data_IF_170555484397
#
_entry.id   IF_170555484397
#
_cell.length_a   1.000
_cell.length_b   1.000
_cell.length_c   1.000
_cell.angle_alpha   90.00
_cell.angle_beta   90.00
_cell.angle_gamma   90.00
#
_symmetry.space_group_name_H-M   'P 1'
#
loop_
_entity.id
_entity.type
_entity.pdbx_description
1 polymer ?
#
# COMPACT_ATOMS: atom_id res chain seq x y z
N UNK A 1 24.55 16.78 1.56
CA UNK A 1 23.40 16.65 0.19
C UNK A 1 22.17 16.53 0.30
N UNK A 2 22.18 18.22 0.65
CA UNK A 2 20.19 18.71 0.50
C UNK A 2 19.97 18.71 -1.56
N UNK A 3 18.79 18.61 -2.11
CA UNK A 3 18.83 18.43 -3.15
C UNK A 3 19.12 19.67 -4.14
N UNK A 4 19.43 20.89 -3.21
CA UNK A 4 20.00 22.25 -4.27
C UNK A 4 21.18 21.98 -4.31
N UNK A 5 22.80 21.05 -3.79
CA UNK A 5 23.92 21.21 -4.05
C UNK A 5 24.04 20.18 -4.91
N UNK A 6 23.25 20.01 -6.11
CA UNK A 6 23.53 18.91 -7.53
C UNK A 6 24.50 19.89 -8.27
N UNK A 7 24.71 21.00 -8.74
CA UNK A 7 25.61 21.78 -9.25
C UNK A 7 27.00 22.66 -8.96
N UNK A 8 27.07 22.49 -7.66
CA UNK A 8 27.84 22.43 -6.59
C UNK A 8 28.95 21.68 -6.00
N UNK A 9 28.19 20.49 -6.00
CA UNK A 9 29.24 19.18 -5.79
C UNK A 9 30.20 19.38 -6.74
N UNK A 10 29.86 19.67 -8.07
CA UNK A 10 31.08 19.47 -9.32
C UNK A 10 31.52 20.47 -9.46
N UNK A 11 31.89 21.84 -8.57
CA UNK A 11 32.51 22.69 -8.93
C UNK A 11 33.77 22.99 -8.13
N UNK A 12 34.11 22.33 -6.88
CA UNK A 12 35.22 21.78 -6.05
C UNK A 12 36.05 22.55 -5.38
N UNK A 13 35.29 23.57 -4.98
CA UNK A 13 35.74 24.34 -3.76
C UNK A 13 34.51 24.49 -2.53
N UNK A 14 34.91 24.27 -0.90
CA UNK A 14 34.05 24.48 -0.43
C UNK A 14 34.39 25.44 0.67
N UNK A 15 33.70 26.95 0.52
CA UNK A 15 34.44 27.95 1.61
C UNK A 15 33.50 27.42 3.39
N UNK A 16 34.20 28.00 4.03
CA UNK A 16 34.02 27.44 5.22
C UNK A 16 32.65 27.89 6.04
N UNK A 17 31.52 26.94 6.56
CA UNK A 17 30.14 26.79 6.82
C UNK A 17 30.18 27.68 8.10
N UNK A 18 29.24 28.84 7.69
CA UNK A 18 28.85 30.05 9.02
C UNK A 18 27.94 29.55 9.33
N UNK A 19 27.77 29.79 10.50
CA UNK A 19 26.61 29.72 11.08
C UNK A 19 25.00 29.87 10.34
N UNK A 20 25.01 30.76 9.78
CA UNK A 20 23.68 31.03 9.18
C UNK A 20 23.43 29.79 8.21
N UNK A 21 24.06 29.16 7.71
CA UNK A 21 24.34 28.24 6.92
C UNK A 21 23.16 26.98 7.65
N UNK A 22 23.41 26.90 9.21
CA UNK A 22 22.80 26.17 9.79
C UNK A 22 20.88 26.59 10.04
N UNK A 23 20.83 27.72 9.25
CA UNK A 23 19.17 27.72 9.20
C UNK A 23 18.79 27.50 7.79
N UNK A 24 19.19 26.65 7.65
CA UNK A 24 18.94 26.08 6.10
C UNK A 24 17.17 26.17 5.71
N UNK A 25 16.49 26.98 6.39
CA UNK A 25 14.97 26.51 5.79
C UNK A 25 14.17 28.25 5.89
N UNK A 26 14.82 28.50 4.98
CA UNK A 26 14.16 29.65 4.89
C UNK A 26 12.78 30.54 5.20
N UNK A 27 12.20 31.29 5.69
CA UNK A 27 10.79 30.71 5.88
C UNK A 27 10.35 29.91 6.56
N UNK A 28 10.93 29.14 6.88
CA UNK A 28 10.57 27.74 8.00
C UNK A 28 10.11 28.55 9.10
N UNK A 29 8.72 28.42 10.01
CA UNK A 29 8.00 28.78 11.12
C UNK A 29 7.76 27.25 11.84
N UNK A 30 9.08 26.72 13.04
CA UNK A 30 8.71 25.84 13.72
C UNK A 30 7.51 25.63 14.11
N UNK A 31 6.33 26.28 14.39
CA UNK A 31 5.09 26.08 14.60
C UNK A 31 4.07 25.41 13.51
N UNK A 32 4.10 25.67 12.60
CA UNK A 32 3.95 25.30 11.00
C UNK A 32 4.85 24.83 10.13
N UNK A 33 5.37 23.43 10.25
CA UNK A 33 6.04 23.07 9.49
C UNK A 33 6.11 22.82 8.06
N UNK A 34 4.51 22.40 7.85
CA UNK A 34 3.86 21.88 7.03
C UNK A 34 3.71 23.44 5.69
N UNK A 35 4.08 24.35 5.91
CA UNK A 35 3.86 25.64 5.14
C UNK A 35 5.28 25.70 4.72
N UNK A 36 6.25 25.35 5.11
CA UNK A 36 7.85 25.48 3.87
C UNK A 36 7.44 24.44 3.30
N UNK A 37 6.81 23.34 3.19
CA UNK A 37 6.99 22.02 2.32
C UNK A 37 6.09 23.06 0.83
N UNK A 38 4.76 23.49 1.36
CA UNK A 38 3.57 23.91 0.12
C UNK A 38 4.33 24.78 -0.29
N UNK A 39 5.46 25.38 0.18
CA UNK A 39 6.32 26.73 -1.02
C UNK A 39 6.65 25.67 -2.57
N UNK A 40 7.15 24.88 -2.18
CA UNK A 40 7.35 24.16 -3.44
C UNK A 40 6.59 22.92 -3.90
N UNK A 41 5.42 22.33 -2.91
CA UNK A 41 4.69 21.55 -3.17
C UNK A 41 3.33 21.98 -3.72
N UNK A 42 2.84 22.65 -4.14
CA UNK A 42 1.80 23.36 -5.05
C UNK A 42 1.17 22.01 -5.52
N UNK A 43 0.03 21.65 -5.14
CA UNK A 43 -1.00 21.08 -5.13
C UNK A 43 -2.01 21.37 -6.01
N UNK A 44 -2.41 20.86 -7.07
CA UNK A 44 -3.51 21.23 -7.78
C UNK A 44 -4.53 20.59 -6.68
N UNK A 45 -5.14 21.94 -6.27
CA UNK A 45 -6.25 21.65 -4.88
C UNK A 45 -5.84 21.78 -3.62
N UNK A 46 -5.21 22.31 -3.02
CA UNK A 46 -5.95 22.44 -1.19
C UNK A 46 -5.27 22.00 -0.64
N UNK A 47 -4.06 21.63 -0.03
CA UNK A 47 -3.86 20.86 0.91
C UNK A 47 -3.84 19.38 1.05
N UNK A 48 -4.41 18.38 -0.26
CA UNK A 48 -4.24 17.54 0.09
C UNK A 48 -2.88 16.42 -0.58
N UNK A 49 -2.36 16.02 0.60
CA UNK A 49 -1.39 14.80 -0.16
C UNK A 49 -1.92 13.96 -1.30
N UNK A 50 -0.63 13.96 -2.13
CA UNK A 50 -0.94 12.92 -3.32
C UNK A 50 -1.20 11.23 -2.69
N UNK A 51 -2.55 11.17 -3.07
CA UNK A 51 -3.11 9.98 -2.51
C UNK A 51 -3.12 8.92 -3.52
N UNK A 52 -2.14 7.83 -3.48
CA UNK A 52 -2.02 6.82 -4.21
C UNK A 52 -3.25 5.87 -4.50
N UNK A 53 -4.42 5.70 -3.64
CA UNK A 53 -5.36 5.47 -3.43
C UNK A 53 -6.68 6.13 -4.13
N UNK A 54 -6.56 7.20 -4.60
CA UNK A 54 -7.66 8.00 -5.54
C UNK A 54 -6.78 7.79 -6.81
N UNK A 55 -7.38 6.23 -7.40
CA UNK A 55 -6.76 5.43 -8.27
C UNK A 55 -7.37 5.96 -9.90
N UNK A 56 -8.83 6.76 -9.50
CA UNK A 56 -9.90 7.49 -10.50
C UNK A 56 -9.54 8.64 -10.37
N UNK A 57 -9.83 9.60 -11.44
CA UNK A 57 -10.10 10.78 -11.77
C UNK A 57 -11.43 11.13 -11.51
N UNK A 58 -11.99 12.50 -11.81
CA UNK A 58 -13.02 12.96 -10.95
C UNK A 58 -14.35 12.37 -12.61
N UNK A 59 -13.55 12.32 -13.58
CA UNK A 59 -14.41 11.87 -15.07
C UNK A 59 -14.12 9.97 -14.71
N UNK A 60 -13.97 9.48 -13.64
CA UNK A 60 -13.85 7.95 -13.32
C UNK A 60 -12.22 7.03 -13.97
N UNK A 61 -11.70 8.10 -14.92
CA UNK A 61 -10.87 7.69 -15.58
C UNK A 61 -9.23 7.22 -14.80
N UNK A 62 -8.47 6.24 -15.34
CA UNK A 62 -7.27 5.26 -14.30
C UNK A 62 -6.22 6.61 -14.09
N UNK A 63 -5.91 6.48 -13.13
CA UNK A 63 -4.33 7.50 -12.91
C UNK A 63 -3.25 6.96 -12.88
N UNK A 64 -2.39 7.04 -13.63
CA UNK A 64 -1.28 6.01 -14.09
C UNK A 64 -0.62 6.93 -12.68
N UNK A 65 -0.09 7.72 -12.43
CA UNK A 65 0.51 7.92 -11.49
C UNK A 65 0.21 7.37 -10.09
N UNK A 66 -1.16 7.29 -9.80
CA UNK A 66 -1.48 6.73 -8.33
C UNK A 66 -0.85 5.24 -8.56
N UNK A 67 -0.92 4.44 -9.99
CA UNK A 67 -0.56 3.18 -10.09
C UNK A 67 0.90 2.97 -9.71
N UNK A 68 1.47 3.76 -10.34
CA UNK A 68 3.07 4.11 -10.01
C UNK A 68 3.52 4.13 -9.27
N UNK A 69 2.92 4.88 -8.10
CA UNK A 69 3.55 4.91 -7.42
C UNK A 69 3.75 3.44 -6.22
N UNK A 70 3.13 2.45 -6.43
CA UNK A 70 3.55 0.92 -5.72
C UNK A 70 4.15 0.16 -6.43
N UNK A 71 3.65 0.66 -7.62
CA UNK A 71 3.56 -0.49 -9.04
C UNK A 71 5.33 0.00 -9.56
N UNK A 72 6.64 -0.66 -10.55
CA UNK A 72 7.35 -0.09 -11.43
C UNK A 72 6.85 -0.18 -12.57
N UNK A 73 5.49 -0.91 -12.80
CA UNK A 73 5.17 -0.79 -14.26
C UNK A 73 3.38 -0.73 -13.99
N UNK A 74 2.78 0.17 -15.11
CA UNK A 74 1.04 0.09 -15.07
C UNK A 74 1.03 -1.31 -14.69
N UNK A 75 -0.01 -1.99 -13.64
CA UNK A 75 -0.38 -3.12 -14.16
C UNK A 75 -1.94 -3.64 -14.92
N UNK A 76 -1.89 -4.62 -15.60
CA UNK A 76 -3.43 -5.09 -15.85
C UNK A 76 -3.99 -4.58 -15.12
N UNK A 77 -5.37 -4.09 -15.99
CA UNK A 77 -6.79 -4.18 -14.94
C UNK A 77 -7.70 -5.22 -15.21
N UNK A 78 -7.69 -6.48 -14.82
CA UNK A 78 -8.27 -7.49 -15.19
C UNK A 78 -9.95 -7.27 -14.81
N UNK A 79 -10.61 -7.48 -16.29
CA UNK A 79 -11.67 -7.24 -15.73
C UNK A 79 -12.86 -8.10 -15.24
N UNK A 80 -12.28 -9.50 -14.77
CA UNK A 80 -12.92 -10.40 -13.52
C UNK A 80 -12.22 -10.34 -12.28
N UNK A 81 -11.40 -9.02 -11.95
CA UNK A 81 -10.76 -9.67 -11.16
C UNK A 81 -9.68 -10.53 -10.58
N UNK A 82 -9.68 -11.29 -11.12
CA UNK A 82 -8.44 -12.03 -10.78
C UNK A 82 -7.10 -11.79 -10.63
N UNK A 83 -6.78 -12.34 -9.36
CA UNK A 83 -5.20 -11.51 -9.68
C UNK A 83 -4.14 -12.72 -10.29
N UNK A 84 -2.87 -11.83 -11.22
CA UNK A 84 -2.23 -12.59 -11.57
C UNK A 84 -0.89 -12.46 -11.35
N UNK A 85 -1.03 -13.05 -9.91
CA UNK A 85 0.46 -13.03 -9.18
C UNK A 85 1.86 -12.48 -9.49
N UNK A 86 1.72 -11.74 -10.48
CA UNK A 86 2.99 -10.72 -10.76
C UNK A 86 2.46 -9.45 -11.01
N UNK A 87 2.40 -8.65 -9.20
CA UNK A 87 1.80 -7.13 -9.23
C UNK A 87 2.97 -6.45 -9.67
N UNK A 88 4.06 -6.74 -9.50
CA UNK A 88 5.25 -5.85 -9.98
C UNK A 88 5.58 -4.74 -9.12
N UNK A 89 5.58 -5.20 -7.57
CA UNK A 89 5.86 -3.83 -6.69
C UNK A 89 7.31 -3.42 -6.54
N UNK A 90 7.35 -2.24 -6.30
CA UNK A 90 8.65 -1.13 -6.10
C UNK A 90 9.11 -1.94 -4.77
N UNK A 91 8.23 -2.28 -3.61
CA UNK A 91 8.31 -3.22 -2.80
C UNK A 91 7.78 -3.86 -2.75
N UNK A 92 8.07 -5.03 -1.86
CA UNK A 92 6.74 -6.56 -1.39
C UNK A 92 6.68 -6.73 -0.08
N UNK A 93 7.11 -5.67 0.93
CA UNK A 93 7.10 -5.90 2.01
C UNK A 93 6.57 -4.72 2.65
N UNK A 94 5.71 -4.96 3.72
CA UNK A 94 4.88 -3.41 4.40
C UNK A 94 5.82 -1.94 3.96
N UNK A 95 6.88 -1.89 4.38
CA UNK A 95 7.89 -0.84 3.76
C UNK A 95 6.71 0.12 2.66
N UNK A 96 5.85 -0.66 1.81
CA UNK A 96 5.52 -0.38 0.60
C UNK A 96 4.17 1.20 1.69
N UNK A 97 3.69 0.22 2.62
CA UNK A 97 2.49 1.38 2.99
C UNK A 97 3.08 1.98 4.05
N UNK A 98 3.99 1.80 4.51
CA UNK A 98 4.60 2.22 6.04
C UNK A 98 5.52 3.52 6.29
N UNK A 99 6.06 4.02 4.78
CA UNK A 99 6.04 5.05 4.09
C UNK A 99 4.91 6.32 4.73
N UNK A 100 3.80 5.82 4.68
CA UNK A 100 2.61 6.89 4.66
C UNK A 100 2.01 6.44 6.37
N UNK A 101 1.26 5.25 6.14
CA UNK A 101 0.56 4.57 7.43
C UNK A 101 1.75 5.19 8.53
N UNK A 102 1.61 5.53 9.60
CA UNK A 102 1.92 5.18 10.90
C UNK A 102 1.07 5.96 12.29
N UNK A 103 0.48 5.01 13.29
CA UNK A 103 1.20 4.17 13.74
C UNK A 103 0.12 2.83 12.98
N UNK A 104 0.69 1.33 12.84
CA UNK A 104 0.29 0.36 12.44
C UNK A 104 -0.43 -0.16 13.57
N UNK A 105 -1.51 -0.37 13.87
CA UNK A 105 -2.14 -1.31 14.75
C UNK A 105 -2.23 -2.81 14.24
N UNK A 106 -1.56 -3.95 14.69
CA UNK A 106 -1.78 -5.25 14.73
C UNK A 106 -2.54 -5.75 16.20
N UNK A 107 -3.36 -6.52 15.47
CA UNK A 107 -4.36 -7.15 16.84
C UNK A 107 -3.85 -8.39 17.54
N UNK A 108 -2.50 -8.75 16.72
CA UNK A 108 -1.47 -9.90 17.26
C UNK A 108 -0.90 -9.27 18.74
N UNK A 109 -0.38 -9.62 19.82
CA UNK A 109 0.07 -9.32 20.55
C UNK A 109 1.58 -9.86 20.00
N UNK A 110 1.82 -10.71 19.36
CA UNK A 110 3.35 -10.48 18.82
C UNK A 110 3.45 -9.66 17.63
N UNK A 111 2.40 -9.29 17.03
CA UNK A 111 2.42 -8.64 15.18
C UNK A 111 2.59 -9.94 14.33
N UNK A 112 2.01 -9.44 13.36
CA UNK A 112 1.82 -9.96 12.06
C UNK A 112 2.73 -9.49 11.00
N UNK A 113 2.49 -8.18 10.90
CA UNK A 113 2.96 -7.92 9.83
C UNK A 113 4.73 -7.95 9.77
N UNK A 114 4.80 -8.33 8.39
CA UNK A 114 6.23 -8.50 7.76
C UNK A 114 6.81 -9.81 8.21
N UNK A 115 5.62 -10.55 9.06
CA UNK A 115 6.06 -12.13 9.26
C UNK A 115 5.92 -13.04 8.61
N UNK A 116 7.07 -14.21 8.49
CA UNK A 116 6.86 -15.40 7.27
C UNK A 116 5.40 -16.19 8.21
N UNK A 117 4.78 -16.77 6.76
CA UNK A 117 3.63 -17.64 7.12
C UNK A 117 3.83 -18.97 6.89
N UNK A 118 4.13 -19.60 8.05
CA UNK A 118 4.16 -21.13 8.10
C UNK A 118 3.79 -21.72 7.19
N UNK A 119 4.39 -23.00 6.55
CA UNK A 119 3.59 -24.04 5.90
C UNK A 119 2.17 -24.44 5.92
N UNK A 120 1.68 -25.13 7.29
CA UNK A 120 1.01 -25.25 8.16
C UNK A 120 -0.40 -23.77 7.61
N UNK A 121 0.07 -22.61 7.66
CA UNK A 121 -0.87 -21.31 7.76
C UNK A 121 -1.05 -21.32 5.92
N UNK A 122 -0.61 -21.40 5.23
CA UNK A 122 -0.60 -21.30 3.83
C UNK A 122 -1.01 -22.13 3.16
N UNK A 123 -1.07 -23.61 3.48
CA UNK A 123 -1.85 -25.04 3.06
C UNK A 123 -3.29 -24.64 3.62
N UNK A 124 -3.43 -23.77 5.13
CA UNK A 124 -4.77 -23.63 5.27
C UNK A 124 -5.43 -22.86 4.93
N UNK A 125 -4.80 -21.32 3.98
CA UNK A 125 -5.30 -20.45 3.32
C UNK A 125 -6.03 -20.83 2.08
N UNK A 126 -4.85 -21.83 1.25
CA UNK A 126 -5.32 -22.42 0.18
C UNK A 126 -6.39 -23.24 0.53
N UNK A 127 -6.72 -23.99 1.03
CA UNK A 127 -7.95 -25.19 1.82
C UNK A 127 -9.01 -24.10 1.53
N UNK A 128 -9.15 -22.70 2.61
CA UNK A 128 -10.34 -21.95 2.70
C UNK A 128 -10.60 -20.98 2.11
N UNK A 129 -9.94 -21.05 0.89
CA UNK A 129 -10.01 -19.86 -0.04
C UNK A 129 -10.98 -20.82 -1.61
N UNK A 130 -10.75 -22.25 -1.43
CA UNK A 130 -11.14 -23.33 -2.03
C UNK A 130 -12.54 -23.72 -1.31
N UNK A 131 -12.43 -23.87 0.25
CA UNK A 131 -14.01 -24.33 0.17
C UNK A 131 -14.96 -22.73 0.51
N UNK A 132 -14.90 -22.20 1.08
CA UNK A 132 -14.96 -20.13 0.73
C UNK A 132 -16.11 -19.98 -0.62
N UNK A 133 -17.11 -19.04 -0.67
CA UNK A 133 -17.84 -18.95 -1.45
C UNK A 133 -17.32 -17.67 -2.66
N UNK A 134 -15.75 -17.16 -1.84
CA UNK A 134 -15.42 -16.61 -2.97
C UNK A 134 -14.42 -16.35 -4.05
N UNK A 135 -14.36 -17.53 -4.80
CA UNK A 135 -13.99 -17.82 -5.91
C UNK A 135 -14.72 -18.70 -6.83
N UNK A 136 -15.12 -18.24 -7.90
CA UNK A 136 -15.72 -19.27 -9.42
C UNK A 136 -13.94 -19.96 -8.99
N UNK A 137 -14.07 -21.44 -9.73
CA UNK A 137 -13.88 -22.68 -9.71
C UNK A 137 -12.00 -22.29 -9.34
N UNK A 138 -11.76 -22.42 -8.18
CA UNK A 138 -10.18 -21.99 -7.31
C UNK A 138 -9.39 -22.77 -8.40
N UNK A 139 -8.21 -22.66 -9.15
CA UNK A 139 -7.03 -23.03 -9.85
C UNK A 139 -6.85 -23.96 -9.13
N UNK A 140 -7.24 -25.51 -9.19
CA UNK A 140 -6.84 -26.23 -8.65
C UNK A 140 -5.06 -26.26 -8.13
N UNK A 141 -4.38 -26.21 -8.90
CA UNK A 141 -2.94 -25.85 -9.18
C UNK A 141 -2.60 -24.66 -8.68
N UNK A 142 -3.28 -23.75 -7.86
CA UNK A 142 -2.67 -22.48 -7.69
C UNK A 142 -1.88 -22.59 -5.96
N UNK A 143 -0.77 -22.75 -5.56
CA UNK A 143 0.25 -22.27 -4.83
C UNK A 143 0.21 -20.66 -4.12
N UNK A 144 -0.74 -20.09 -4.19
CA UNK A 144 -0.20 -18.56 -3.90
C UNK A 144 -2.10 -18.20 -3.63
N UNK A 145 -2.46 -17.93 -1.89
CA UNK A 145 -3.64 -16.72 -2.06
C UNK A 145 -3.88 -15.90 -2.18
N UNK A 146 -5.28 -15.88 -3.39
CA UNK A 146 -5.71 -14.98 -4.11
C UNK A 146 -6.29 -13.86 -3.42
N UNK A 147 -6.68 -13.99 -1.68
CA UNK A 147 -8.18 -13.39 -1.31
C UNK A 147 -7.27 -12.25 -0.18
N UNK A 148 -6.16 -13.07 0.41
CA UNK A 148 -4.98 -12.65 1.23
C UNK A 148 -3.93 -12.31 0.67
N UNK A 149 -3.03 -11.80 -0.29
CA UNK A 149 -1.88 -12.10 -0.92
C UNK A 149 -0.80 -11.92 0.44
N UNK A 150 0.49 -12.83 -0.02
CA UNK A 150 1.46 -12.50 0.94
C UNK A 150 2.62 -11.89 -0.30
N UNK A 151 3.46 -11.05 0.55
CA UNK A 151 4.34 -10.25 -0.04
C UNK A 151 5.90 -11.26 0.40
N UNK A 152 6.41 -12.25 -0.30
CA UNK A 152 7.77 -13.38 0.20
C UNK A 152 6.90 -14.14 0.83
N UNK A 153 6.08 -14.95 0.95
CA UNK A 153 5.59 -15.50 1.99
C UNK A 153 5.33 -14.68 2.92
N UNK A 154 5.20 -14.02 3.42
CA UNK A 154 4.97 -13.12 4.48
C UNK A 154 3.87 -12.48 4.82
N UNK A 155 3.13 -12.24 5.72
CA UNK A 155 2.01 -11.06 5.92
C UNK A 155 2.51 -9.83 5.83
N UNK A 156 1.55 -8.95 5.18
CA UNK A 156 2.28 -7.80 4.84
C UNK A 156 0.98 -6.95 5.22
N UNK A 157 1.22 -5.68 5.36
CA UNK A 157 -0.37 -4.23 5.23
C UNK A 157 -1.20 -4.78 4.20
N UNK A 158 -0.81 -5.19 2.79
CA UNK A 158 -1.74 -5.32 1.68
C UNK A 158 -2.51 -6.84 1.81
N UNK A 159 -2.11 -7.94 2.63
CA UNK A 159 -2.50 -8.97 3.26
C UNK A 159 -3.72 -8.90 3.44
N UNK A 160 -3.70 -8.04 4.62
CA UNK A 160 -5.21 -7.47 5.16
C UNK A 160 -6.23 -6.93 4.74
N UNK A 161 -5.40 -5.66 3.73
CA UNK A 161 -6.10 -4.39 3.57
C UNK A 161 -5.87 -4.94 2.19
N UNK A 162 -6.94 -4.00 1.40
CA UNK A 162 -7.46 -3.35 -0.09
C UNK A 162 -6.83 -2.20 -0.52
N UNK A 163 -5.63 -1.65 -1.42
CA UNK A 163 -5.05 -0.26 -1.45
C UNK A 163 -5.75 0.07 -2.35
N UNK A 164 -7.00 -0.67 -3.01
CA UNK A 164 -6.96 -0.65 -4.08
C UNK A 164 -8.04 0.71 -4.33
N UNK A 165 -8.74 1.70 -4.87
CA UNK A 165 -9.96 2.40 -5.16
C UNK A 165 -11.04 1.69 -5.18
N UNK A 166 -11.96 1.68 -4.56
CA UNK A 166 -13.80 1.41 -4.36
C UNK A 166 -14.11 1.19 -5.79
N UNK A 167 -14.07 0.04 -6.56
CA UNK A 167 -15.27 -0.42 -7.69
C UNK A 167 -13.55 -0.24 -8.95
N UNK A 168 -12.41 0.03 -8.29
CA UNK A 168 -11.63 -0.36 -9.43
C UNK A 168 -11.55 -1.81 -10.37
N UNK A 169 -11.89 -2.86 -8.77
CA UNK A 169 -12.51 -4.17 -9.54
C UNK A 169 -13.56 -4.48 -9.54
N UNK A 170 -14.22 -5.47 -9.83
CA UNK A 170 -15.77 -6.27 -9.13
C UNK A 170 -15.44 -6.68 -8.01
N UNK A 171 -16.39 -5.96 -7.45
CA UNK A 171 -17.15 -6.49 -6.19
C UNK A 171 -16.81 -8.18 -5.55
N UNK A 172 -16.34 -8.26 -4.46
CA UNK A 172 -15.97 -9.74 -4.47
C UNK A 172 -14.76 -10.51 -4.87
N UNK A 173 -14.35 -10.12 -6.32
CA UNK A 173 -13.20 -10.57 -6.55
C UNK A 173 -11.73 -10.59 -5.89
N UNK A 174 -11.04 -11.08 -6.09
CA UNK A 174 -9.80 -11.43 -5.52
C UNK A 174 -9.21 -10.25 -5.41
N UNK A 175 -9.04 -9.38 -6.34
CA UNK A 175 -9.00 -7.86 -6.52
C UNK A 175 -9.59 -6.61 -6.06
N UNK A 176 -11.15 -6.78 -5.75
CA UNK A 176 -11.78 -6.10 -5.41
C UNK A 176 -12.39 -6.32 -3.95
N UNK A 177 -11.71 -7.84 -3.06
CA UNK A 177 -11.95 -8.11 -1.71
C UNK A 177 -12.25 -6.99 -0.88
N UNK A 178 -13.33 -6.80 -0.31
CA UNK A 178 -13.38 -6.00 0.97
C UNK A 178 -14.50 -6.07 1.82
N UNK A 179 -14.45 -5.78 2.79
CA UNK A 179 -15.22 -6.72 4.14
C UNK A 179 -16.31 -5.39 3.40
N UNK A 180 -17.77 -6.46 4.51
CA UNK A 180 -19.09 -6.06 4.59
C UNK A 180 -19.32 -4.82 5.71
N UNK A 181 -19.04 -5.42 6.39
CA UNK A 181 -18.78 -3.82 7.99
C UNK A 181 -18.60 -2.52 7.56
N UNK A 182 -19.31 -1.91 8.12
CA UNK A 182 -18.96 -0.20 7.43
C UNK A 182 -17.45 0.11 8.03
N UNK A 183 -17.15 -0.34 9.57
CA UNK A 183 -15.82 0.10 10.19
C UNK A 183 -14.95 -0.84 9.09
N UNK A 184 -14.67 -2.08 9.24
CA UNK A 184 -13.84 -2.54 8.52
C UNK A 184 -13.73 -2.15 7.24
N UNK A 185 -14.90 -1.86 6.58
CA UNK A 185 -14.58 -1.06 5.14
C UNK A 185 -13.66 0.03 4.78
N UNK A 186 -14.15 0.78 5.77
CA UNK A 186 -13.36 1.94 6.09
C UNK A 186 -11.78 2.12 6.42
N UNK A 187 -11.65 1.05 7.25
CA UNK A 187 -10.17 0.28 7.41
C UNK A 187 -9.49 -0.21 5.85
N UNK A 188 -10.82 -0.39 5.13
CA UNK A 188 -10.12 -1.12 4.02
C UNK A 188 -9.33 -2.71 3.98
N UNK A 189 -9.99 -3.44 5.03
CA UNK A 189 -10.12 -4.74 4.98
C UNK A 189 -10.92 -5.91 4.10
N UNK A 190 -10.19 -6.71 3.74
CA UNK A 190 -10.61 -7.40 2.40
C UNK A 190 -11.75 -8.17 3.14
N UNK A 191 -11.96 -8.60 4.34
CA UNK A 191 -12.83 -9.38 5.00
C UNK A 191 -13.34 -8.72 5.86
N UNK A 192 -14.23 -8.98 6.79
CA UNK A 192 -14.89 -8.70 8.01
C UNK A 192 -13.82 -9.15 9.31
N UNK A 193 -13.38 -8.42 10.35
CA UNK A 193 -12.46 -8.84 10.92
C UNK A 193 -12.38 -9.64 11.69
N UNK A 194 -13.20 -10.45 12.14
CA UNK A 194 -13.45 -11.83 12.29
C UNK A 194 -13.26 -13.16 11.70
N UNK A 195 -13.74 -12.32 10.46
CA UNK A 195 -13.83 -14.19 9.28
C UNK A 195 -12.41 -13.96 8.55
N UNK A 196 -11.80 -12.50 8.77
CA UNK A 196 -10.19 -12.19 8.25
C UNK A 196 -9.08 -13.31 9.12
N UNK A 197 -9.66 -13.37 10.21
CA UNK A 197 -8.49 -14.20 11.33
C UNK A 197 -8.38 -15.58 11.24
N UNK A 198 -9.82 -15.91 10.88
CA UNK A 198 -9.91 -17.42 10.21
C UNK A 198 -10.17 -17.42 8.61
N UNK A 199 -9.59 -16.39 8.02
CA UNK A 199 -8.05 -17.06 6.80
C UNK A 199 -7.30 -17.51 6.84
N UNK A 200 -6.15 -17.42 7.76
CA UNK A 200 -5.23 -17.76 8.31
C UNK A 200 -5.04 -18.81 9.48
N UNK A 201 -6.06 -18.45 10.38
CA UNK A 201 -5.99 -19.05 12.09
C UNK A 201 -7.55 -20.67 10.96
N UNK A 202 -6.41 -22.11 11.68
CA UNK A 202 -8.39 -22.85 12.09
C UNK A 202 -8.22 -22.98 13.64
N UNK A 203 -9.27 -23.01 14.31
CA UNK A 203 -9.61 -22.84 15.46
C UNK A 203 -9.18 -24.53 15.89
#
# INVERSE_FOLDING_TARGET
MTCHEFERHCSGAPPPASRAQRRMLRNYDPARPLDYCATCHIGESGGMRFSPHRQRDEQGRIRDDACFFCHTIRPEIPPDGRRRFDPKLRVDTSDLCLNCHRPHWDLSPRGHVDRPVTPRILDWMLRNERAGRAARPADEQRTRPAVLPLGRQAVTCYTCHNPHYPGLFPPGSELGARATNPSDRAAALRADWIELCSQCHNR
#
